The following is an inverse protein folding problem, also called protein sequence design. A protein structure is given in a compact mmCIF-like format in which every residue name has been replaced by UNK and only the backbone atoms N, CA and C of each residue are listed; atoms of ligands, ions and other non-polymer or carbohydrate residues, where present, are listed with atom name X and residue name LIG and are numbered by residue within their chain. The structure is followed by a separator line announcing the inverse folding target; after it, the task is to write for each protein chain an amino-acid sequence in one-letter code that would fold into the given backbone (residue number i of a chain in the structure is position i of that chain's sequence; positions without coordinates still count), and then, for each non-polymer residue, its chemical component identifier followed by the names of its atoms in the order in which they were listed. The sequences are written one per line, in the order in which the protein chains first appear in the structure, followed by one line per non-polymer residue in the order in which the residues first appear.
data_IF_807011639133
#
_entry.id   IF_807011639133
#
_cell.length_a   1.000
_cell.length_b   1.000
_cell.length_c   1.000
_cell.angle_alpha   90.00
_cell.angle_beta   90.00
_cell.angle_gamma   90.00
#
_symmetry.space_group_name_H-M   'P 1'
#
loop_
_entity.id
_entity.type
_entity.pdbx_description
1 polymer ?
#
# COMPACT_ATOMS: atom_id res chain seq x y z
N UNK A 1 -32.27 49.58 13.38
CA UNK A 1 -32.44 48.24 12.11
C UNK A 1 -31.57 48.32 12.02
N UNK A 2 -30.67 49.52 11.09
CA UNK A 2 -29.80 49.41 10.61
C UNK A 2 -28.25 48.90 10.81
N UNK A 3 -27.92 49.04 12.09
CA UNK A 3 -26.49 48.24 12.22
C UNK A 3 -26.73 46.64 12.52
N UNK A 4 -28.00 45.98 12.96
CA UNK A 4 -28.35 44.88 12.48
C UNK A 4 -27.61 44.17 11.00
N UNK A 5 -28.19 44.82 10.00
CA UNK A 5 -28.40 44.44 8.72
C UNK A 5 -26.25 44.61 8.32
N UNK A 6 -25.94 45.66 8.80
CA UNK A 6 -24.49 45.44 8.60
C UNK A 6 -23.95 44.63 9.56
N UNK A 7 -23.98 44.09 10.50
CA UNK A 7 -23.62 42.83 11.30
C UNK A 7 -23.77 41.33 10.54
N UNK A 8 -24.71 41.41 9.74
CA UNK A 8 -25.11 39.69 8.83
C UNK A 8 -24.30 39.91 7.75
N UNK A 9 -24.39 41.13 6.90
CA UNK A 9 -23.56 41.22 5.75
C UNK A 9 -21.66 41.20 6.24
N UNK A 10 -21.15 41.00 7.27
CA UNK A 10 -20.18 41.02 7.40
C UNK A 10 -20.08 39.47 8.19
N UNK A 11 -20.79 39.06 8.74
CA UNK A 11 -20.73 37.18 9.30
C UNK A 11 -21.11 36.49 8.24
N UNK A 12 -21.96 36.28 7.54
CA UNK A 12 -22.78 35.47 6.41
C UNK A 12 -21.43 35.07 5.58
N UNK A 13 -20.74 35.96 5.02
CA UNK A 13 -19.49 35.75 4.05
C UNK A 13 -18.60 34.97 5.06
N UNK A 14 -18.52 35.44 6.27
CA UNK A 14 -17.34 35.02 7.41
C UNK A 14 -17.59 33.65 7.35
N UNK A 15 -18.60 33.11 7.62
CA UNK A 15 -19.42 31.95 8.06
C UNK A 15 -19.18 30.87 6.92
N UNK A 16 -19.66 31.97 5.24
CA UNK A 16 -19.52 30.85 4.34
C UNK A 16 -18.03 30.53 3.98
N UNK A 17 -16.86 31.71 4.19
CA UNK A 17 -15.55 30.90 4.39
C UNK A 17 -14.86 29.88 4.99
N UNK A 18 -15.53 29.78 6.47
CA UNK A 18 -15.17 28.80 7.18
C UNK A 18 -15.82 27.32 6.52
N UNK A 19 -17.32 27.41 6.44
CA UNK A 19 -17.52 26.79 5.82
C UNK A 19 -17.05 25.57 5.02
N UNK A 20 -16.02 26.70 4.01
CA UNK A 20 -15.80 26.08 2.65
C UNK A 20 -14.19 26.04 2.92
N UNK A 21 -13.45 26.28 3.77
CA UNK A 21 -12.74 25.79 4.49
C UNK A 21 -12.88 24.57 4.89
N UNK A 22 -13.79 24.26 5.80
CA UNK A 22 -13.82 22.97 6.60
C UNK A 22 -14.34 21.81 5.78
N UNK A 23 -14.92 22.33 4.31
CA UNK A 23 -15.36 21.70 3.28
C UNK A 23 -14.24 20.93 2.93
N UNK A 24 -12.86 22.07 2.78
CA UNK A 24 -12.20 21.56 1.38
C UNK A 24 -10.85 20.95 2.65
N UNK A 25 -10.81 21.23 3.43
CA UNK A 25 -9.87 20.51 4.73
C UNK A 25 -10.58 18.72 4.88
N UNK A 26 -11.58 19.12 4.86
CA UNK A 26 -12.76 17.39 5.09
C UNK A 26 -11.83 16.20 4.03
N UNK A 27 -12.29 16.63 2.70
CA UNK A 27 -11.99 16.36 1.47
C UNK A 27 -10.39 15.93 1.18
N UNK A 28 -9.58 16.83 1.72
CA UNK A 28 -8.34 16.41 1.32
C UNK A 28 -7.56 15.40 2.69
N UNK A 29 -8.68 15.76 4.33
CA UNK A 29 -8.17 14.50 4.99
C UNK A 29 -9.07 13.37 4.42
N UNK A 30 -9.82 13.31 3.73
CA UNK A 30 -10.43 11.94 3.35
C UNK A 30 -9.49 11.47 1.95
N UNK A 31 -9.27 12.12 1.12
CA UNK A 31 -8.14 12.04 -0.01
C UNK A 31 -6.77 11.59 0.56
N UNK A 32 -6.03 11.97 1.38
CA UNK A 32 -4.86 11.48 2.33
C UNK A 32 -5.58 10.02 3.17
N UNK A 33 -6.25 9.74 3.52
CA UNK A 33 -6.64 8.57 4.10
C UNK A 33 -7.14 7.51 3.41
N UNK A 34 -7.38 7.97 2.26
CA UNK A 34 -7.41 6.71 1.18
C UNK A 34 -6.29 6.67 0.10
N UNK A 35 -5.44 7.60 0.24
CA UNK A 35 -4.16 7.12 -0.54
C UNK A 35 -3.40 6.48 0.37
N UNK A 36 -3.28 6.28 1.91
CA UNK A 36 -2.66 5.41 2.96
C UNK A 36 -3.00 4.09 2.80
N UNK A 37 -4.09 3.80 2.32
CA UNK A 37 -5.21 2.61 2.33
C UNK A 37 -4.98 1.85 0.85
N UNK A 38 -4.49 2.74 0.02
CA UNK A 38 -4.75 2.00 -1.60
C UNK A 38 -3.75 1.13 -1.31
N UNK A 39 -1.78 1.00 -0.68
CA UNK A 39 -1.41 0.11 -1.08
C UNK A 39 -1.16 -0.98 -0.11
N UNK A 40 -1.90 -0.78 1.28
CA UNK A 40 -2.93 -2.16 2.24
C UNK A 40 -3.73 -2.93 1.64
N UNK A 41 -4.48 -2.40 0.49
CA UNK A 41 -4.99 -3.16 0.46
C UNK A 41 -5.17 -3.66 -0.90
N UNK A 42 -4.12 -2.82 -1.62
CA UNK A 42 -3.33 -3.58 -3.15
C UNK A 42 -2.70 -4.82 -2.75
N UNK A 43 -1.98 -4.58 -1.70
CA UNK A 43 -0.91 -6.11 -1.41
C UNK A 43 -1.73 -7.06 -0.40
N UNK A 44 -2.53 -6.65 0.15
CA UNK A 44 -3.65 -8.04 0.79
C UNK A 44 -4.17 -8.55 -0.27
N UNK A 45 -4.66 -7.90 -1.36
CA UNK A 45 -5.30 -8.14 -2.69
C UNK A 45 -4.07 -9.40 -3.26
N UNK A 46 -2.96 -9.24 -3.62
CA UNK A 46 -1.64 -9.47 -4.39
C UNK A 46 -1.36 -10.63 -3.24
N UNK A 47 -1.39 -10.69 -1.90
CA UNK A 47 -0.59 -11.75 -1.09
C UNK A 47 -1.76 -12.90 -1.15
N UNK A 48 -3.62 -12.43 -1.48
CA UNK A 48 -4.97 -12.99 -1.11
C UNK A 48 -4.58 -14.19 -2.49
N UNK A 49 -3.89 -13.35 -4.04
CA UNK A 49 -3.64 -14.11 -5.35
C UNK A 49 -2.79 -14.95 -5.37
N UNK A 50 -1.73 -14.30 -5.14
CA UNK A 50 -0.49 -14.88 -4.52
C UNK A 50 -1.27 -16.68 -4.09
N UNK A 51 -1.49 -16.64 -2.39
CA UNK A 51 -1.62 -17.85 -1.74
C UNK A 51 -2.65 -18.78 -3.02
N UNK A 52 -3.62 -17.88 -3.88
CA UNK A 52 -4.60 -18.95 -4.60
C UNK A 52 -3.44 -19.38 -5.74
N UNK A 53 -2.69 -19.14 -5.86
CA UNK A 53 -1.95 -19.01 -7.15
C UNK A 53 -0.97 -20.92 -6.76
N UNK A 54 -0.50 -20.70 -5.16
CA UNK A 54 0.57 -21.66 -4.76
C UNK A 54 -0.73 -22.66 -4.43
N UNK A 55 -1.96 -22.25 -3.99
CA UNK A 55 -2.55 -23.66 -3.80
C UNK A 55 -2.65 -24.58 -5.26
N UNK A 56 -3.46 -23.40 -6.42
CA UNK A 56 -3.65 -24.01 -7.54
C UNK A 56 -2.21 -25.15 -8.37
N UNK A 57 -1.27 -24.49 -7.85
CA UNK A 57 0.16 -24.78 -8.66
C UNK A 57 1.24 -25.49 -7.88
N UNK A 58 1.35 -25.68 -6.45
CA UNK A 58 1.77 -26.27 -5.37
C UNK A 58 3.22 -25.36 -4.88
N UNK A 59 3.46 -24.50 -6.18
CA UNK A 59 4.24 -23.00 -5.47
C UNK A 59 3.95 -22.28 -6.44
N UNK A 60 4.67 -20.44 -5.42
CA UNK A 60 4.63 -18.99 -5.91
C UNK A 60 5.16 -18.81 -7.06
N UNK A 61 4.21 -17.96 -7.88
CA UNK A 61 4.45 -17.47 -9.42
C UNK A 61 5.88 -17.50 -9.72
N UNK A 62 6.49 -17.58 -10.42
CA UNK A 62 8.39 -16.92 -10.96
C UNK A 62 7.95 -15.37 -11.07
N UNK A 63 7.28 -14.97 -11.40
CA UNK A 63 6.87 -13.14 -11.91
C UNK A 63 5.52 -13.33 -11.38
N UNK A 64 4.84 -11.81 -11.03
CA UNK A 64 3.80 -11.46 -10.86
C UNK A 64 2.91 -11.64 -12.57
N UNK A 65 3.75 -11.69 -13.54
CA UNK A 65 2.81 -12.13 -14.78
C UNK A 65 2.05 -13.57 -14.36
N UNK A 66 2.88 -14.27 -14.05
CA UNK A 66 2.05 -15.56 -14.23
C UNK A 66 0.99 -16.05 -13.83
N UNK A 67 0.52 -15.22 -12.53
CA UNK A 67 -0.76 -14.99 -11.98
C UNK A 67 -2.06 -14.69 -13.27
N UNK A 68 -1.63 -14.40 -14.30
CA UNK A 68 -2.79 -14.26 -15.77
C UNK A 68 -2.76 -15.59 -16.11
N UNK A 69 -4.09 -16.01 -16.59
CA UNK A 69 -4.61 -16.96 -16.95
C UNK A 69 -5.15 -17.84 -15.63
N UNK A 70 -4.91 -17.80 -14.69
CA UNK A 70 -4.37 -19.02 -13.20
C UNK A 70 -5.32 -17.87 -12.13
N UNK A 71 -5.17 -16.98 -12.01
CA UNK A 71 -5.96 -16.32 -10.84
C UNK A 71 -6.55 -14.97 -10.93
N UNK A 72 -5.63 -14.75 -12.04
CA UNK A 72 -5.83 -12.81 -13.01
C UNK A 72 -6.25 -13.21 -13.90
N UNK A 73 -7.35 -12.45 -14.33
CA UNK A 73 -7.75 -12.38 -15.86
C UNK A 73 -6.51 -11.23 -16.70
N UNK A 74 -6.50 -12.04 -17.85
CA UNK A 74 -5.45 -11.23 -18.77
C UNK A 74 -6.11 -10.09 -19.29
N UNK A 75 -5.32 -8.64 -18.76
CA UNK A 75 -5.50 -7.66 -18.90
C UNK A 75 -4.01 -7.17 -19.04
N UNK A 76 -4.25 -6.40 -19.70
CA UNK A 76 -3.12 -4.76 -19.83
C UNK A 76 -2.95 -4.32 -18.60
N UNK A 77 -1.71 -4.93 -17.90
CA UNK A 77 -1.39 -4.18 -16.92
C UNK A 77 0.36 -3.70 -17.34
N UNK A 78 0.66 -2.61 -16.62
CA UNK A 78 1.96 -2.13 -16.48
C UNK A 78 2.98 -2.79 -15.98
N UNK A 79 3.22 -3.66 -16.22
CA UNK A 79 4.54 -4.71 -15.93
C UNK A 79 5.99 -3.77 -16.43
N UNK A 80 6.88 -4.50 -15.34
CA UNK A 80 7.96 -3.97 -15.32
C UNK A 80 9.22 -5.07 -15.07
N UNK A 81 10.37 -4.82 -15.52
CA UNK A 81 10.96 -5.77 -15.30
C UNK A 81 10.84 -7.22 -15.61
N UNK A 82 10.37 -7.74 -16.64
CA UNK A 82 9.64 -9.04 -17.01
C UNK A 82 8.81 -9.48 -16.70
N UNK A 83 7.92 -8.69 -15.50
CA UNK A 83 6.65 -9.26 -15.10
C UNK A 83 6.65 -9.26 -13.47
N UNK A 84 8.15 -9.15 -13.42
CA UNK A 84 9.18 -9.47 -11.52
C UNK A 84 8.23 -8.03 -10.80
N UNK A 85 7.67 -6.69 -11.40
CA UNK A 85 7.48 -5.93 -11.18
C UNK A 85 5.99 -5.45 -11.75
N UNK A 86 5.23 -4.46 -10.75
CA UNK A 86 4.15 -3.79 -11.65
C UNK A 86 3.94 -2.45 -11.05
N UNK A 87 3.64 -1.27 -12.08
CA UNK A 87 3.04 0.19 -11.81
C UNK A 87 1.38 -0.23 -11.84
N UNK A 88 0.84 0.31 -10.51
CA UNK A 88 -0.58 0.46 -9.87
C UNK A 88 -0.56 1.62 -9.50
N UNK A 89 -1.46 2.48 -10.00
CA UNK A 89 -1.63 3.82 -9.27
C UNK A 89 -0.08 4.41 -9.03
N UNK A 90 -0.34 5.23 -8.31
CA UNK A 90 0.89 5.48 -7.48
C UNK A 90 1.97 5.30 -6.65
N UNK A 91 2.14 3.53 -7.01
CA UNK A 91 2.67 2.84 -6.61
C UNK A 91 3.53 1.67 -7.53
N UNK A 92 4.81 1.59 -7.13
CA UNK A 92 5.37 0.47 -7.65
C UNK A 92 5.50 -1.01 -6.86
N UNK A 93 5.28 -1.60 -7.42
CA UNK A 93 5.03 -2.79 -6.47
C UNK A 93 6.00 -4.08 -7.39
N UNK A 94 7.19 -4.75 -6.28
CA UNK A 94 8.18 -5.46 -6.94
C UNK A 94 8.31 -6.68 -5.94
N UNK A 95 7.88 -7.69 -6.74
CA UNK A 95 7.74 -8.97 -6.21
C UNK A 95 9.22 -9.77 -6.58
N UNK A 96 9.17 -10.79 -5.68
CA UNK A 96 10.42 -11.66 -5.75
C UNK A 96 9.91 -13.18 -4.79
N UNK A 97 9.84 -13.86 -5.67
CA UNK A 97 10.44 -15.68 -5.16
C UNK A 97 11.39 -15.86 -4.58
N UNK A 98 11.43 -16.11 -3.22
CA UNK A 98 12.59 -16.26 -2.56
C UNK A 98 12.60 -18.26 -2.72
N UNK A 99 12.00 -18.67 -2.77
CA UNK A 99 11.85 -20.69 -2.89
C UNK A 99 9.91 -20.60 -3.30
N UNK A 100 9.69 -22.19 -3.16
CA UNK A 100 8.63 -22.73 -3.78
C UNK A 100 7.37 -22.13 -2.80
N UNK A 101 7.67 -21.76 -1.38
CA UNK A 101 6.80 -21.58 -0.45
C UNK A 101 6.86 -20.13 0.12
N UNK A 102 7.81 -19.51 -0.78
CA UNK A 102 8.37 -18.03 0.58
C UNK A 102 8.34 -16.79 -1.02
N UNK A 103 7.82 -15.89 -0.86
CA UNK A 103 8.10 -14.78 -1.55
C UNK A 103 7.94 -13.30 -0.72
N UNK A 104 8.68 -12.07 -1.21
CA UNK A 104 8.63 -10.88 -0.67
C UNK A 104 7.78 -9.55 -1.35
N UNK A 105 7.25 -9.11 -1.47
CA UNK A 105 6.53 -8.23 -1.82
C UNK A 105 6.83 -6.80 -1.30
N UNK A 106 6.99 -6.37 -2.21
CA UNK A 106 7.38 -4.45 -2.16
C UNK A 106 5.72 -3.24 -2.36
N UNK A 107 5.73 -2.42 -1.56
CA UNK A 107 4.66 -1.52 -2.33
C UNK A 107 5.71 -0.12 -2.23
N UNK A 108 5.88 0.29 -2.98
CA UNK A 108 6.60 1.43 -3.28
C UNK A 108 5.85 2.58 -3.42
N UNK A 109 5.98 3.53 -3.24
CA UNK A 109 5.39 4.69 -3.40
C UNK A 109 6.11 5.83 -4.07
N UNK A 110 5.32 5.96 -6.01
CA UNK A 110 6.21 7.03 -6.63
C UNK A 110 5.17 8.00 -7.02
N UNK A 111 5.81 8.77 -7.34
CA UNK A 111 5.21 10.27 -8.10
C UNK A 111 5.21 11.56 -7.40
N UNK A 112 4.31 12.55 -7.62
CA UNK A 112 4.68 13.64 -6.75
C UNK A 112 4.27 13.76 -5.23
N UNK A 113 3.35 12.83 -5.17
CA UNK A 113 2.74 12.53 -3.46
C UNK A 113 3.50 11.54 -2.56
N UNK A 114 4.65 11.30 -3.26
CA UNK A 114 5.36 9.87 -2.61
C UNK A 114 6.08 10.36 -0.94
N UNK A 115 6.66 11.60 -1.16
CA UNK A 115 6.74 11.60 0.44
C UNK A 115 5.78 11.64 1.56
N UNK A 116 4.18 11.74 1.36
CA UNK A 116 3.25 11.78 2.16
C UNK A 116 3.26 10.38 2.30
N UNK A 117 2.93 9.25 1.54
CA UNK A 117 3.04 7.91 1.42
C UNK A 117 3.95 7.10 1.98
N UNK A 118 3.24 5.85 2.64
CA UNK A 118 4.32 5.05 3.27
C UNK A 118 4.21 3.76 2.02
N UNK A 119 5.86 3.11 2.51
CA UNK A 119 6.30 2.38 1.90
C UNK A 119 6.25 0.94 2.81
N UNK A 120 5.33 -0.14 1.94
CA UNK A 120 5.10 -1.08 2.45
C UNK A 120 5.90 -2.21 1.93
N UNK A 121 6.55 -3.48 2.94
CA UNK A 121 7.07 -4.53 2.75
C UNK A 121 6.26 -5.98 3.56
N UNK A 122 6.44 -6.69 2.41
CA UNK A 122 5.47 -8.05 3.15
C UNK A 122 6.34 -9.35 2.61
N UNK A 123 6.37 -10.57 3.40
CA UNK A 123 7.02 -11.35 3.57
C UNK A 123 5.99 -12.79 3.59
N UNK A 124 5.53 -13.42 2.58
CA UNK A 124 4.32 -14.55 2.76
C UNK A 124 4.93 -15.53 2.68
N UNK A 125 4.29 -16.25 3.30
CA UNK A 125 4.17 -17.89 3.41
C UNK A 125 3.06 -18.51 2.79
N UNK A 126 2.48 -19.07 2.46
CA UNK A 126 1.06 -19.96 1.90
C UNK A 126 0.10 -19.91 3.07
N UNK A 127 0.97 -20.38 4.85
CA UNK A 127 -0.13 -20.45 5.76
C UNK A 127 0.49 -18.80 6.45
N UNK A 128 1.04 -18.00 6.57
CA UNK A 128 1.66 -16.61 7.14
C UNK A 128 1.63 -15.64 6.05
N UNK A 129 1.56 -14.29 6.89
CA UNK A 129 2.07 -12.77 6.13
C UNK A 129 2.89 -12.53 7.06
N UNK A 130 3.92 -11.79 7.13
CA UNK A 130 4.54 -10.52 8.45
C UNK A 130 4.66 -9.34 7.17
N UNK A 131 3.97 -8.25 7.34
CA UNK A 131 4.19 -6.71 6.66
C UNK A 131 4.71 -5.82 7.88
N UNK A 132 5.58 -4.79 6.92
CA UNK A 132 6.01 -4.11 7.34
C UNK A 132 5.51 -2.52 6.88
N UNK A 133 5.93 -1.55 7.57
CA UNK A 133 5.37 -0.41 7.11
C UNK A 133 6.38 1.13 7.41
N UNK A 134 6.54 1.77 6.79
CA UNK A 134 7.28 2.50 7.38
C UNK A 134 7.46 3.99 6.04
N UNK A 135 8.86 4.82 6.46
CA UNK A 135 8.10 6.08 5.16
C UNK A 135 8.38 5.77 4.21
N UNK A 136 8.38 6.78 3.01
CA UNK A 136 8.32 6.68 1.98
C UNK A 136 10.02 6.08 1.41
N UNK A 137 10.20 5.09 0.70
CA UNK A 137 11.49 4.71 0.41
C UNK A 137 11.12 4.77 -1.26
N UNK A 138 12.38 5.09 -1.84
CA UNK A 138 12.84 5.14 -3.04
C UNK A 138 12.74 3.86 -3.74
N UNK A 139 12.62 3.42 -5.23
CA UNK A 139 12.86 2.28 -5.61
C UNK A 139 14.93 1.78 -5.65
N UNK A 140 15.27 2.87 -5.37
CA UNK A 140 16.81 2.90 -5.48
C UNK A 140 17.14 2.26 -4.30
N UNK A 141 16.31 3.07 -2.95
CA UNK A 141 17.00 2.76 -2.00
C UNK A 141 16.35 1.24 -1.24
N UNK A 142 15.16 0.69 -1.93
CA UNK A 142 15.34 -0.75 -1.89
C UNK A 142 15.98 -1.55 -2.75
N UNK A 143 16.75 -1.16 -4.05
CA UNK A 143 17.45 -1.78 -5.01
C UNK A 143 18.89 -2.39 -4.19
N UNK A 144 18.95 -1.67 -3.38
CA UNK A 144 20.28 -1.21 -2.38
C UNK A 144 20.48 -2.80 -1.47
N UNK A 145 19.00 -2.91 -1.03
CA UNK A 145 18.54 -4.20 -0.10
C UNK A 145 18.55 -5.51 -0.79
N UNK A 146 19.32 -6.65 0.18
CA UNK A 146 19.30 -8.03 0.14
C UNK A 146 17.86 -7.88 -1.04
N UNK A 147 17.89 -8.57 -2.31
CA UNK A 147 16.77 -8.79 -2.83
C UNK A 147 15.90 -9.94 -2.47
N UNK A 148 16.33 -10.94 -1.36
CA UNK A 148 15.40 -11.75 -0.76
C UNK A 148 14.92 -11.83 0.15
N UNK A 149 15.92 -11.59 1.19
CA UNK A 149 15.54 -11.10 2.72
C UNK A 149 15.85 -10.27 3.05
N UNK A 150 15.17 -8.93 3.10
CA UNK A 150 16.07 -7.92 4.08
C UNK A 150 15.90 -8.30 5.31
N UNK A 151 17.34 -8.15 6.13
CA UNK A 151 17.67 -8.59 7.26
C UNK A 151 16.69 -7.72 8.56
N UNK A 152 15.99 -7.97 9.42
CA UNK A 152 14.89 -6.98 10.25
C UNK A 152 15.85 -5.84 10.48
N UNK A 153 17.03 -5.85 10.74
CA UNK A 153 17.51 -4.67 11.24
C UNK A 153 17.82 -3.93 10.41
N UNK A 154 18.16 -4.30 8.76
CA UNK A 154 17.93 -3.17 7.47
C UNK A 154 16.68 -2.26 7.28
N UNK A 155 15.39 -3.37 7.63
CA UNK A 155 14.00 -2.98 8.11
C UNK A 155 13.86 -1.85 9.02
N UNK A 156 14.18 -1.72 10.35
CA UNK A 156 14.78 -1.21 11.78
C UNK A 156 15.44 0.18 10.69
N UNK A 157 16.76 0.18 10.59
CA UNK A 157 17.36 1.44 10.17
C UNK A 157 16.73 2.38 9.56
N UNK A 158 15.67 1.63 8.16
CA UNK A 158 14.64 2.24 7.43
C UNK A 158 13.78 2.93 7.75
N UNK A 159 13.22 2.60 9.02
CA UNK A 159 12.04 3.18 9.62
C UNK A 159 11.19 2.10 9.95
N UNK A 160 10.99 1.39 9.24
CA UNK A 160 10.41 0.12 8.87
C UNK A 160 9.69 -0.32 10.18
N UNK A 161 8.51 -0.54 10.50
CA UNK A 161 7.88 -0.75 11.75
C UNK A 161 6.87 -2.18 11.33
N UNK A 162 6.77 -3.37 12.00
CA UNK A 162 6.57 -4.54 11.57
C UNK A 162 4.49 -4.23 12.08
N UNK A 163 4.19 -4.45 11.36
CA UNK A 163 2.37 -4.18 11.50
C UNK A 163 2.09 -5.56 12.12
N UNK A 164 1.29 -5.86 13.37
CA UNK A 164 1.30 -6.67 14.01
C UNK A 164 -0.69 -6.90 13.81
N UNK A 165 -0.72 -8.04 13.06
CA UNK A 165 -2.60 -8.17 12.41
C UNK A 165 -2.70 -9.00 13.48
N UNK A 166 -3.61 -7.57 14.51
CA UNK A 166 -4.75 -7.72 15.72
C UNK A 166 -5.61 -8.67 15.75
N UNK A 167 -6.03 -8.80 14.25
CA UNK A 167 -7.32 -10.06 14.09
C UNK A 167 -7.19 -11.42 14.02
N UNK A 168 -5.88 -11.78 14.01
CA UNK A 168 -5.73 -12.85 13.75
C UNK A 168 -5.34 -13.42 15.34
N UNK A 169 -5.26 -12.43 16.12
CA UNK A 169 -5.15 -13.05 17.63
C UNK A 169 -6.39 -13.45 18.33
N UNK A 170 -7.44 -12.86 17.85
CA UNK A 170 -8.68 -13.25 18.35
C UNK A 170 -9.93 -14.34 17.63
N UNK A 171 -9.56 -15.01 16.20
CA UNK A 171 -9.89 -15.97 15.94
C UNK A 171 -9.21 -17.30 16.27
N UNK A 172 -8.23 -17.28 17.32
CA UNK A 172 -7.89 -18.68 17.67
C UNK A 172 -8.71 -18.94 19.17
N UNK A 173 -9.22 -18.11 20.15
CA UNK A 173 -10.04 -17.96 21.48
C UNK A 173 -11.36 -19.00 21.10
N UNK A 174 -11.52 -19.79 20.01
CA UNK A 174 -13.19 -20.41 20.06
C UNK A 174 -12.49 -21.76 19.91
#
# INVERSE_FOLDING_TARGET
MLNRLKISLILAPLALTILIGVYVYSLWSQERKRSSEIPVDATALMNRDLVKFHQKRGSFPATLKDLEGVVWEKKDRNYVADGHSMIHRNYFYLYSRIDQNRYTLWAIPIGKEREEASTLFLVGTPMKKRTWKGAALTVEDVGKLPRLLPIEQDLAIRGMVEQVDHKAMYSNSK
#
